data_IF_913387265006
#
_entry.id   IF_913387265006
#
_cell.length_a   1.000
_cell.length_b   1.000
_cell.length_c   1.000
_cell.angle_alpha   90.00
_cell.angle_beta   90.00
_cell.angle_gamma   90.00
#
_symmetry.space_group_name_H-M   'P 1'
#
loop_
_entity.id
_entity.type
_entity.pdbx_description
1 polymer ?
#
# COMPACT_ATOMS: atom_id res chain seq x y z
N UNK A 1 -18.36 -24.65 22.69
CA UNK A 1 -17.29 -25.44 22.90
C UNK A 1 -16.30 -24.75 21.76
N UNK A 2 -15.42 -23.95 22.56
CA UNK A 2 -14.01 -23.15 21.75
C UNK A 2 -13.52 -24.24 21.28
N UNK A 3 -11.99 -24.48 20.12
CA UNK A 3 -11.30 -25.07 19.68
C UNK A 3 -9.93 -23.87 19.74
N UNK A 4 -8.40 -24.33 20.08
CA UNK A 4 -7.89 -23.51 19.87
C UNK A 4 -6.70 -24.77 19.02
N UNK A 5 -6.31 -24.43 18.16
CA UNK A 5 -5.28 -25.05 17.78
C UNK A 5 -4.04 -24.27 17.29
N UNK A 6 -3.07 -25.27 17.10
CA UNK A 6 -1.36 -24.14 17.10
C UNK A 6 -0.66 -25.12 15.79
N UNK A 7 -0.67 -24.53 15.10
CA UNK A 7 -0.05 -25.67 13.49
C UNK A 7 1.36 -24.89 13.70
N UNK A 8 2.20 -25.45 13.33
CA UNK A 8 3.81 -25.02 13.21
C UNK A 8 3.87 -25.70 11.57
N UNK A 9 4.40 -24.55 10.87
CA UNK A 9 4.49 -24.84 9.72
C UNK A 9 5.91 -23.64 8.86
N UNK A 10 6.74 -24.35 8.63
CA UNK A 10 8.32 -23.79 8.21
C UNK A 10 8.65 -22.48 9.57
N UNK A 11 8.71 -23.54 10.66
CA UNK A 11 9.45 -23.26 11.43
C UNK A 11 8.28 -21.79 12.33
N UNK A 12 7.29 -21.72 12.20
CA UNK A 12 6.54 -20.55 12.20
C UNK A 12 5.64 -21.01 12.67
N UNK A 13 4.61 -20.43 14.04
CA UNK A 13 3.29 -20.87 14.63
C UNK A 13 2.46 -20.30 14.90
N UNK A 14 1.22 -20.83 14.57
CA UNK A 14 -0.14 -19.97 13.67
C UNK A 14 -1.01 -20.51 14.74
N UNK A 15 -1.35 -19.53 15.66
CA UNK A 15 -2.98 -20.06 16.13
C UNK A 15 -4.15 -19.51 16.16
N UNK A 16 -4.77 -20.10 16.40
CA UNK A 16 -5.81 -20.00 15.70
C UNK A 16 -7.14 -20.82 16.76
N UNK A 17 -8.34 -19.99 16.61
CA UNK A 17 -9.52 -20.78 17.58
C UNK A 17 -10.49 -20.62 16.63
N UNK A 18 -11.54 -21.59 16.80
CA UNK A 18 -12.89 -21.31 16.25
C UNK A 18 -14.13 -22.22 17.15
N UNK A 19 -15.20 -22.10 16.96
CA UNK A 19 -16.20 -22.11 17.41
C UNK A 19 -16.65 -22.95 17.12
N UNK A 20 -16.64 -24.16 17.93
CA UNK A 20 -17.43 -25.32 16.94
C UNK A 20 -19.46 -25.49 17.78
N UNK A 21 -19.32 -25.07 18.84
CA UNK A 21 -20.73 -25.46 19.48
C UNK A 21 -21.20 -24.19 20.84
N UNK A 22 -21.80 -23.24 20.04
CA UNK A 22 -22.50 -22.50 21.45
C UNK A 22 -24.06 -22.62 21.59
N UNK A 23 -24.37 -22.80 22.53
CA UNK A 23 -26.06 -22.71 22.72
C UNK A 23 -26.05 -21.17 22.96
N UNK A 24 -27.57 -20.52 22.45
CA UNK A 24 -28.27 -18.87 23.23
C UNK A 24 -27.80 -18.14 21.80
N UNK A 25 -26.76 -18.20 21.23
CA UNK A 25 -26.92 -17.13 20.07
C UNK A 25 -26.07 -17.96 18.75
N UNK A 26 -26.11 -17.13 17.78
CA UNK A 26 -25.37 -17.60 16.44
C UNK A 26 -24.20 -17.15 16.48
N UNK A 27 -23.16 -18.11 16.11
CA UNK A 27 -21.69 -17.58 15.95
C UNK A 27 -21.32 -18.06 14.91
N UNK A 28 -20.01 -17.03 14.46
CA UNK A 28 -18.84 -17.40 13.41
C UNK A 28 -18.33 -18.75 13.25
N UNK A 29 -18.56 -19.02 12.00
CA UNK A 29 -18.01 -20.30 11.73
C UNK A 29 -16.55 -20.78 11.38
N UNK A 30 -15.90 -19.17 11.33
CA UNK A 30 -14.39 -18.92 10.87
C UNK A 30 -13.47 -19.46 11.94
N UNK A 31 -12.43 -19.43 11.21
CA UNK A 31 -11.20 -20.07 12.34
C UNK A 31 -10.79 -18.23 12.70
N UNK A 32 -10.64 -18.05 13.56
CA UNK A 32 -9.76 -16.85 14.16
C UNK A 32 -8.40 -16.61 14.84
N UNK A 33 -7.51 -16.20 14.25
CA UNK A 33 -6.56 -16.03 14.50
C UNK A 33 -6.16 -15.24 15.82
N UNK A 34 -5.38 -15.60 16.99
CA UNK A 34 -4.97 -15.33 18.27
C UNK A 34 -3.53 -14.87 18.76
N UNK A 35 -3.14 -14.51 19.39
CA UNK A 35 -2.06 -13.92 20.06
C UNK A 35 -2.18 -14.27 21.57
N UNK A 36 -0.90 -14.83 22.32
CA UNK A 36 -1.04 -14.90 23.81
C UNK A 36 0.01 -13.97 24.41
N UNK A 37 0.01 -13.09 24.71
CA UNK A 37 0.47 -11.72 25.29
C UNK A 37 0.88 -11.48 26.96
N UNK A 38 1.60 -10.87 27.75
CA UNK A 38 1.72 -10.50 28.66
C UNK A 38 -0.07 -9.70 29.50
N UNK A 39 -0.74 -9.40 28.45
CA UNK A 39 -2.24 -9.07 28.46
C UNK A 39 -3.17 -10.04 28.41
N UNK A 40 -2.96 -11.35 28.11
CA UNK A 40 -3.65 -12.49 27.62
C UNK A 40 -4.09 -12.67 26.26
N UNK A 41 -5.06 -12.91 26.17
CA UNK A 41 -5.55 -13.52 24.51
C UNK A 41 -6.06 -12.79 24.00
N UNK A 42 -5.37 -12.40 22.92
CA UNK A 42 -5.71 -11.04 21.72
C UNK A 42 -6.65 -12.00 20.35
N UNK A 43 -7.60 -11.75 20.08
CA UNK A 43 -8.31 -11.90 18.84
C UNK A 43 -8.13 -10.88 17.90
N UNK A 44 -8.08 -11.02 16.62
CA UNK A 44 -8.64 -10.36 15.33
C UNK A 44 -9.64 -10.07 15.17
N UNK A 45 -10.72 -9.48 15.03
CA UNK A 45 -12.44 -9.28 15.09
C UNK A 45 -12.57 -9.43 13.89
N UNK A 46 -13.06 -10.75 12.97
CA UNK A 46 -13.61 -11.08 12.10
C UNK A 46 -13.97 -9.59 11.31
N UNK A 47 -15.00 -9.51 12.45
CA UNK A 47 -16.04 -8.15 11.68
C UNK A 47 -14.93 -7.07 10.80
N UNK A 48 -13.99 -6.86 10.75
CA UNK A 48 -13.76 -5.38 9.96
C UNK A 48 -14.13 -6.21 8.17
N UNK A 49 -15.40 -6.72 8.11
CA UNK A 49 -16.36 -6.87 7.15
C UNK A 49 -17.40 -6.07 7.04
N UNK A 50 -17.60 -4.97 7.62
CA UNK A 50 -18.87 -3.94 7.63
C UNK A 50 -18.41 -3.12 6.66
N UNK A 51 -19.42 -3.09 5.18
CA UNK A 51 -18.91 -2.32 4.21
C UNK A 51 -19.70 -0.52 4.29
N UNK A 52 -20.51 -0.58 5.58
CA UNK A 52 -21.70 0.70 5.61
C UNK A 52 -20.79 1.61 6.24
N UNK A 53 -19.90 2.56 5.03
CA UNK A 53 -18.83 3.57 5.95
C UNK A 53 -19.12 4.36 4.98
N UNK A 54 -19.75 5.98 5.21
CA UNK A 54 -19.71 7.07 4.88
C UNK A 54 -18.53 7.40 3.91
N UNK A 55 -18.33 7.19 2.78
CA UNK A 55 -17.03 7.54 1.70
C UNK A 55 -16.77 9.69 1.90
N UNK A 56 -15.34 9.47 2.55
CA UNK A 56 -15.09 10.98 2.44
C UNK A 56 -14.88 11.31 1.09
N UNK A 57 -15.37 12.71 0.62
CA UNK A 57 -14.91 13.76 -0.13
C UNK A 57 -14.04 14.20 -0.16
N UNK A 58 -12.90 14.37 1.18
CA UNK A 58 -11.69 14.98 1.46
C UNK A 58 -10.84 14.64 0.51
N UNK A 59 -9.69 15.51 0.00
CA UNK A 59 -9.01 15.41 -0.92
C UNK A 59 -7.56 15.25 -0.20
N UNK A 60 -6.89 14.31 -0.20
CA UNK A 60 -5.36 14.52 0.68
C UNK A 60 -4.43 15.07 -0.75
N UNK A 61 -3.33 15.72 -0.71
CA UNK A 61 -2.14 15.72 -1.87
C UNK A 61 -1.62 14.68 -1.84
N UNK A 62 -0.49 13.66 -2.51
CA UNK A 62 0.17 12.53 -2.47
C UNK A 62 1.54 12.92 -2.04
N UNK A 63 1.81 14.09 -1.93
CA UNK A 63 3.41 15.26 -1.48
C UNK A 63 4.25 15.31 -2.80
N UNK A 64 3.45 14.95 -4.13
CA UNK A 64 4.17 14.74 -5.59
C UNK A 64 3.70 15.87 -5.70
N UNK A 65 3.38 17.14 -6.34
CA UNK A 65 2.47 17.78 -7.27
C UNK A 65 2.27 17.49 -8.76
N UNK A 66 3.48 17.24 -8.86
CA UNK A 66 3.07 16.40 -10.46
C UNK A 66 2.34 15.36 -10.78
N UNK A 67 2.49 14.41 -9.93
CA UNK A 67 1.54 13.30 -9.56
C UNK A 67 -0.01 13.75 -8.98
N UNK A 68 -0.17 14.97 -8.62
CA UNK A 68 -1.39 15.33 -7.98
C UNK A 68 -2.30 15.78 -9.55
N UNK A 69 -1.51 16.41 -10.06
CA UNK A 69 -1.90 16.85 -11.68
C UNK A 69 -2.26 16.18 -12.57
N UNK A 70 -2.02 14.60 -12.10
CA UNK A 70 -2.22 13.42 -12.77
C UNK A 70 -3.98 12.88 -12.79
N UNK A 71 -4.52 13.61 -11.31
CA UNK A 71 -6.01 12.95 -10.96
C UNK A 71 -6.85 14.24 -10.90
N UNK A 72 -7.95 14.20 -11.33
CA UNK A 72 -8.80 15.02 -11.54
C UNK A 72 -8.90 16.20 -10.50
N UNK A 73 -9.36 15.43 -9.27
CA UNK A 73 -9.12 16.18 -8.01
C UNK A 73 -7.69 16.91 -7.04
N UNK A 74 -6.64 16.18 -7.86
CA UNK A 74 -5.08 16.50 -7.35
C UNK A 74 -5.10 16.11 -5.72
N UNK A 75 -5.14 14.88 -5.89
CA UNK A 75 -4.65 14.15 -4.75
C UNK A 75 -5.86 12.50 -4.58
N UNK A 76 -5.92 12.20 -3.58
CA UNK A 76 -6.51 10.94 -3.05
C UNK A 76 -7.38 11.20 -2.13
N UNK A 77 -8.61 10.54 -2.14
CA UNK A 77 -9.81 11.00 -0.96
C UNK A 77 -8.99 10.15 0.54
N UNK A 78 -9.70 10.31 0.70
CA UNK A 78 -9.18 10.34 2.49
C UNK A 78 -9.97 8.91 2.85
N UNK A 79 -9.00 8.20 3.67
CA UNK A 79 -9.33 6.95 3.73
C UNK A 79 -9.25 5.69 2.57
N UNK A 80 -8.82 6.56 1.48
CA UNK A 80 -8.57 5.29 0.14
C UNK A 80 -7.23 4.54 0.61
N UNK A 81 -7.22 3.51 -0.23
CA UNK A 81 -6.02 2.63 -0.53
C UNK A 81 -5.33 2.59 -1.85
N UNK A 82 -3.87 3.06 -1.41
CA UNK A 82 -2.84 2.70 -2.76
C UNK A 82 -2.36 2.02 -2.99
N UNK A 83 -1.93 1.24 -4.24
CA UNK A 83 -0.80 0.19 -4.09
C UNK A 83 0.26 1.43 -5.17
N UNK A 84 1.52 0.74 -4.63
CA UNK A 84 2.43 1.52 -5.33
C UNK A 84 3.11 0.28 -5.96
N UNK A 85 3.07 -0.19 -7.04
CA UNK A 85 3.84 -1.76 -7.41
C UNK A 85 5.21 -1.11 -8.62
N UNK A 86 6.33 -1.88 -8.04
CA UNK A 86 7.64 -1.65 -9.27
C UNK A 86 8.54 -2.79 -9.33
N UNK A 87 9.99 -2.64 -9.79
CA UNK A 87 10.92 -3.58 -9.61
C UNK A 87 11.67 -2.81 -8.19
N UNK A 88 12.25 -3.45 -8.00
CA UNK A 88 13.14 -3.31 -6.79
C UNK A 88 14.15 -1.60 -7.21
N UNK A 89 14.79 -0.95 -6.87
CA UNK A 89 15.18 0.30 -7.10
C UNK A 89 14.56 1.40 -7.44
N UNK A 90 13.30 0.86 -8.62
CA UNK A 90 12.48 2.41 -8.84
C UNK A 90 11.61 3.58 -7.45
N UNK A 91 12.30 3.23 -6.72
CA UNK A 91 11.63 4.46 -5.68
C UNK A 91 10.79 4.39 -4.69
N UNK A 92 9.52 2.93 -4.66
CA UNK A 92 8.92 2.59 -4.39
C UNK A 92 9.03 3.72 -2.66
N UNK A 93 9.87 3.41 -1.79
CA UNK A 93 10.22 3.70 -0.80
C UNK A 93 10.21 5.02 -0.84
N UNK A 94 10.83 5.71 -1.38
CA UNK A 94 10.58 7.71 -1.70
C UNK A 94 9.67 8.09 -1.74
N UNK A 95 8.83 7.39 -2.56
CA UNK A 95 7.33 7.79 -2.90
C UNK A 95 6.21 7.91 -1.46
N UNK A 96 6.84 6.51 -0.81
CA UNK A 96 6.13 6.78 1.22
C UNK A 96 6.59 7.87 1.45
N UNK A 97 7.80 8.07 1.78
CA UNK A 97 8.57 9.06 2.68
C UNK A 97 8.15 10.12 2.35
N UNK A 98 8.06 10.78 0.69
CA UNK A 98 7.24 11.97 0.60
C UNK A 98 5.95 12.19 1.17
N UNK A 99 4.97 11.03 0.68
CA UNK A 99 3.93 10.78 1.11
C UNK A 99 3.65 10.94 2.62
N UNK A 100 4.10 10.64 3.30
CA UNK A 100 4.53 10.86 5.17
C UNK A 100 4.50 11.94 5.24
N UNK A 101 5.51 12.74 5.01
CA UNK A 101 6.31 14.14 4.90
C UNK A 101 5.23 15.19 4.76
N UNK A 102 4.79 14.81 3.26
CA UNK A 102 3.38 15.35 3.22
C UNK A 102 2.20 15.80 3.68
N UNK A 103 1.76 14.26 5.04
CA UNK A 103 1.03 14.44 5.71
C UNK A 103 1.32 15.02 7.13
N UNK A 104 2.51 14.68 7.35
CA UNK A 104 3.27 15.45 8.69
C UNK A 104 3.34 16.80 8.64
N UNK A 105 3.41 17.65 7.23
CA UNK A 105 3.51 18.88 7.48
C UNK A 105 1.94 19.60 7.50
N UNK A 106 0.98 19.05 7.16
CA UNK A 106 -0.66 19.07 7.47
C UNK A 106 -0.64 18.99 8.61
N UNK A 107 -0.19 18.44 9.77
CA UNK A 107 -0.52 17.81 10.81
C UNK A 107 -1.27 16.78 11.60
N UNK A 108 -1.18 15.90 10.43
CA UNK A 108 -1.52 14.85 10.55
C UNK A 108 -0.63 13.41 10.90
N UNK A 109 -0.73 12.49 12.00
CA UNK A 109 -0.19 11.64 12.53
C UNK A 109 -0.09 10.80 11.52
N UNK A 110 1.18 10.35 11.52
CA UNK A 110 1.67 9.37 10.44
C UNK A 110 1.74 8.45 10.75
N UNK A 111 2.19 6.48 10.20
CA UNK A 111 2.82 5.91 10.73
C UNK A 111 3.30 4.96 9.32
N UNK A 112 4.59 4.79 9.46
CA UNK A 112 5.48 4.11 8.16
C UNK A 112 6.22 2.83 8.96
N UNK A 113 5.75 1.60 8.17
CA UNK A 113 6.09 0.19 8.87
C UNK A 113 7.19 -0.26 7.21
N UNK A 114 8.13 -0.04 8.11
CA UNK A 114 9.21 -0.51 7.03
C UNK A 114 10.05 -2.02 7.40
N UNK A 115 9.40 -2.67 6.55
CA UNK A 115 9.42 -4.25 6.61
C UNK A 115 11.08 -4.55 6.20
N UNK A 116 11.66 -3.82 5.52
CA UNK A 116 12.93 -4.53 4.78
C UNK A 116 14.01 -3.88 5.41
N UNK A 117 13.70 -2.43 5.82
CA UNK A 117 14.81 -1.95 6.24
C UNK A 117 14.61 -1.22 7.47
N UNK A 118 15.91 -0.90 8.22
CA UNK A 118 15.36 -0.22 9.69
C UNK A 118 15.20 1.21 10.03
N UNK A 119 14.44 1.46 10.77
CA UNK A 119 14.89 2.82 11.22
C UNK A 119 15.46 3.36 11.14
N UNK A 120 16.31 3.64 11.54
CA UNK A 120 17.79 4.50 11.14
C UNK A 120 18.49 4.63 9.49
N UNK A 121 18.25 3.48 8.92
CA UNK A 121 18.20 3.50 7.66
C UNK A 121 17.41 3.92 6.77
N UNK A 122 15.74 3.92 7.09
CA UNK A 122 14.65 4.96 6.36
C UNK A 122 15.15 5.83 6.67
N UNK A 123 15.02 6.88 8.21
CA UNK A 123 16.09 8.02 8.29
C UNK A 123 16.89 8.54 7.45
N UNK A 124 18.02 7.86 7.48
CA UNK A 124 18.95 8.09 6.12
C UNK A 124 18.65 8.30 4.85
N UNK A 125 17.95 7.41 4.09
CA UNK A 125 17.52 7.43 2.91
C UNK A 125 16.29 8.11 2.68
N UNK A 126 15.75 8.55 3.63
CA UNK A 126 14.51 9.59 3.46
C UNK A 126 15.45 11.32 3.45
N UNK A 127 16.24 11.16 3.98
CA UNK A 127 17.93 12.43 3.86
C UNK A 127 17.88 12.72 2.37
N UNK A 128 18.60 11.56 2.07
CA UNK A 128 19.40 11.42 0.69
C UNK A 128 18.15 12.36 -0.72
N UNK A 129 16.34 12.05 -0.32
CA UNK A 129 15.69 12.93 -1.04
C UNK A 129 14.81 14.28 -0.60
N UNK A 130 15.36 14.75 0.05
CA UNK A 130 15.27 16.30 0.97
C UNK A 130 14.14 15.54 2.04
N UNK A 131 13.88 14.41 2.49
CA UNK A 131 12.81 14.10 3.46
C UNK A 131 13.65 14.17 5.29
N UNK A 132 12.99 14.80 5.83
CA UNK A 132 13.59 14.81 7.48
C UNK A 132 12.33 14.18 8.63
N UNK A 133 12.36 12.11 8.42
CA UNK A 133 11.61 11.64 9.10
C UNK A 133 12.09 11.88 10.61
N UNK A 134 12.79 12.20 11.34
CA UNK A 134 13.65 12.08 12.18
C UNK A 134 12.77 13.16 12.82
N UNK A 135 13.02 14.19 12.20
CA UNK A 135 12.09 15.68 12.77
C UNK A 135 10.72 15.42 13.24
N UNK A 136 9.98 14.40 12.10
CA UNK A 136 8.59 13.98 12.75
C UNK A 136 8.50 13.13 13.89
N UNK A 137 9.30 12.57 13.88
CA UNK A 137 9.57 11.14 15.11
C UNK A 137 9.63 11.92 16.36
N UNK A 138 10.85 13.10 16.16
CA UNK A 138 10.86 13.88 17.47
C UNK A 138 9.69 15.03 17.94
N UNK A 139 8.93 15.33 16.94
CA UNK A 139 7.74 15.73 17.18
C UNK A 139 6.40 15.11 17.44
N UNK A 140 6.32 13.34 17.65
CA UNK A 140 5.49 12.66 18.07
C UNK A 140 4.28 12.45 17.28
N UNK A 141 4.41 13.31 15.27
CA UNK A 141 3.96 13.05 14.63
C UNK A 141 3.92 11.79 13.69
N UNK A 142 5.30 11.61 13.66
CA UNK A 142 5.52 10.14 12.80
C UNK A 142 5.75 8.71 13.70
N UNK A 143 4.95 7.98 13.64
CA UNK A 143 5.92 7.03 14.08
C UNK A 143 6.30 5.55 13.45
N UNK A 144 7.56 5.45 13.12
CA UNK A 144 8.69 4.44 12.61
C UNK A 144 8.55 3.40 13.27
N UNK A 145 7.68 2.29 12.34
CA UNK A 145 8.26 0.86 12.68
C UNK A 145 8.90 -0.13 11.59
N UNK A 146 10.13 -0.52 12.40
CA UNK A 146 10.96 -1.45 11.56
C UNK A 146 10.91 -2.83 12.05
N UNK A 147 10.12 -3.99 11.36
CA UNK A 147 9.81 -5.26 11.83
C UNK A 147 9.83 -6.19 10.37
N UNK A 148 11.03 -7.13 10.10
CA UNK A 148 10.95 -7.99 9.22
C UNK A 148 10.37 -8.94 9.39
N UNK A 149 9.04 -9.32 8.38
CA UNK A 149 8.06 -10.60 8.46
C UNK A 149 8.35 -12.08 8.49
N UNK A 150 9.30 -11.96 8.62
CA UNK A 150 10.55 -13.32 8.88
C UNK A 150 10.66 -14.09 9.98
N UNK A 151 10.19 -13.16 11.06
CA UNK A 151 10.15 -13.65 12.44
C UNK A 151 9.37 -14.19 12.93
N UNK A 152 8.24 -13.79 12.40
CA UNK A 152 6.79 -13.75 13.29
C UNK A 152 5.55 -14.14 11.88
N UNK A 153 4.82 -15.27 12.26
CA UNK A 153 3.79 -15.16 11.72
C UNK A 153 3.00 -14.56 11.21
N UNK A 154 2.29 -14.35 9.50
CA UNK A 154 1.52 -13.25 9.45
C UNK A 154 0.44 -12.66 10.34
N UNK A 155 -0.16 -13.76 10.72
CA UNK A 155 -0.93 -13.05 12.10
C UNK A 155 -0.88 -12.52 12.93
N UNK A 156 0.41 -12.54 13.51
CA UNK A 156 1.32 -11.85 14.27
C UNK A 156 1.65 -10.71 14.33
N UNK A 157 2.01 -10.40 12.79
CA UNK A 157 2.06 -9.00 12.37
C UNK A 157 1.00 -8.09 12.14
N UNK A 158 -0.42 -9.03 11.48
CA UNK A 158 -1.39 -8.32 11.50
C UNK A 158 -2.00 -7.47 12.92
N UNK A 159 -1.55 -8.74 14.09
CA UNK A 159 -2.01 -8.11 15.45
C UNK A 159 -1.24 -7.42 15.67
N UNK A 160 0.09 -6.82 15.55
CA UNK A 160 0.93 -5.80 15.84
C UNK A 160 1.09 -4.63 15.15
N UNK A 161 0.18 -4.67 14.06
CA UNK A 161 -0.16 -3.89 13.34
C UNK A 161 -0.78 -3.19 13.73
N UNK A 162 -2.21 -3.75 14.40
CA UNK A 162 -3.94 -3.59 14.80
C UNK A 162 -3.31 -2.64 16.29
N UNK A 163 -2.58 -3.42 16.97
CA UNK A 163 -2.09 -2.93 18.53
C UNK A 163 -1.63 -1.40 17.95
N UNK A 164 -0.12 -1.13 17.24
CA UNK A 164 0.19 0.02 17.14
C UNK A 164 -0.60 1.09 16.24
N UNK A 165 -1.77 0.68 15.89
CA UNK A 165 -2.76 1.27 14.91
C UNK A 165 -4.08 1.64 16.18
N UNK A 166 -4.35 1.46 17.40
CA UNK A 166 -4.97 1.11 18.17
C UNK A 166 -4.62 2.61 19.13
N UNK A 167 -2.78 2.41 19.30
CA UNK A 167 -2.22 3.02 20.25
C UNK A 167 -1.88 4.39 19.96
N UNK A 168 -1.73 4.53 18.32
CA UNK A 168 -1.28 5.67 18.27
C UNK A 168 -2.07 6.37 16.86
N UNK A 169 -3.38 5.92 16.88
CA UNK A 169 -4.14 5.98 16.07
C UNK A 169 -3.92 7.39 14.40
N UNK A 170 -3.17 6.92 13.85
CA UNK A 170 -2.61 7.53 12.91
C UNK A 170 -3.78 7.89 11.67
N UNK A 171 -3.52 9.60 10.93
CA UNK A 171 -4.47 9.52 9.84
C UNK A 171 -3.97 8.57 8.60
N UNK A 172 -2.54 8.57 8.37
CA UNK A 172 -2.15 8.22 7.19
C UNK A 172 -1.04 6.90 7.76
N UNK A 173 -1.29 6.01 7.08
CA UNK A 173 -0.17 5.05 7.36
C UNK A 173 -0.10 4.28 5.95
N UNK A 174 1.84 4.14 5.86
CA UNK A 174 2.46 3.35 5.08
C UNK A 174 3.02 2.16 5.27
N UNK A 175 2.88 0.85 4.49
CA UNK A 175 3.08 -0.58 4.40
C UNK A 175 4.56 -0.65 3.24
N UNK A 176 5.79 -0.59 3.53
CA UNK A 176 6.69 -1.17 2.88
C UNK A 176 7.64 -2.00 3.20
N UNK A 177 7.63 -3.35 2.47
CA UNK A 177 6.70 -3.47 1.30
C UNK A 177 5.76 -4.50 1.62
N UNK A 178 4.94 -4.42 1.27
CA UNK A 178 3.63 -5.78 1.54
C UNK A 178 4.19 -7.03 0.75
N UNK A 179 4.61 -6.96 -0.50
CA UNK A 179 5.65 -8.30 -0.76
C UNK A 179 6.68 -9.16 0.23
N UNK A 180 6.95 -8.34 1.69
CA UNK A 180 7.90 -8.69 2.23
C UNK A 180 7.15 -10.40 3.51
N UNK A 181 5.68 -10.01 2.92
CA UNK A 181 4.81 -10.41 3.86
C UNK A 181 5.12 -12.34 2.97
N UNK A 182 5.47 -13.73 4.04
CA UNK A 182 5.32 -14.56 3.19
C UNK A 182 4.61 -15.72 4.01
N UNK A 183 4.02 -16.40 3.06
CA UNK A 183 3.14 -17.56 3.49
C UNK A 183 2.53 -18.04 2.44
N UNK A 184 1.07 -19.08 2.31
CA UNK A 184 0.40 -19.40 1.43
C UNK A 184 -0.08 -18.55 0.82
N UNK A 185 -0.27 -18.22 -0.55
CA UNK A 185 -0.77 -16.61 -1.47
C UNK A 185 -2.35 -16.54 -0.90
N UNK A 186 -3.22 -17.58 -0.28
CA UNK A 186 -4.36 -17.81 0.17
C UNK A 186 -4.05 -16.72 1.71
N UNK A 187 -3.43 -17.34 2.38
CA UNK A 187 -3.54 -16.67 3.56
C UNK A 187 -2.78 -15.06 3.81
N UNK A 188 -2.06 -14.84 2.90
CA UNK A 188 -1.37 -13.51 2.80
C UNK A 188 -2.54 -12.44 2.00
N UNK A 189 -3.22 -13.19 1.23
CA UNK A 189 -4.46 -12.19 0.23
C UNK A 189 -5.52 -12.06 1.47
N UNK A 190 -5.72 -13.40 2.39
CA UNK A 190 -6.49 -12.95 3.59
C UNK A 190 -6.42 -11.89 4.76
N UNK A 191 -5.09 -11.63 4.44
CA UNK A 191 -4.43 -10.88 6.11
C UNK A 191 -4.38 -9.23 5.19
N UNK A 192 -4.15 -9.05 3.85
CA UNK A 192 -4.04 -8.28 3.15
C UNK A 192 -5.49 -7.67 3.31
N UNK A 193 -6.33 -8.61 2.65
CA UNK A 193 -8.41 -7.87 3.06
C UNK A 193 -8.14 -7.67 4.22
N UNK A 194 -8.06 -8.31 5.03
CA UNK A 194 -8.45 -8.15 6.33
C UNK A 194 -7.61 -6.51 7.36
N UNK A 195 -6.37 -6.40 6.67
CA UNK A 195 -5.42 -5.10 6.86
C UNK A 195 -6.42 -4.23 5.93
N UNK A 196 -6.03 -4.26 4.65
CA UNK A 196 -7.01 -2.99 3.82
C UNK A 196 -8.61 -2.49 4.90
N UNK A 197 -9.57 -3.64 4.93
CA UNK A 197 -10.76 -3.26 5.74
C UNK A 197 -10.28 -2.60 6.75
N UNK A 198 -9.21 -2.99 8.05
CA UNK A 198 -8.86 -2.00 8.65
C UNK A 198 -9.00 -1.09 9.05
N UNK A 199 -8.22 -0.44 8.12
CA UNK A 199 -7.51 0.72 7.28
C UNK A 199 -8.75 1.83 7.22
N UNK A 200 -9.15 1.48 5.92
CA UNK A 200 -10.33 1.87 5.84
C UNK A 200 -11.74 1.93 6.72
N UNK A 201 -11.95 0.92 7.51
CA UNK A 201 -12.50 1.23 9.00
C UNK A 201 -12.44 2.14 9.39
N UNK A 202 -11.27 2.63 9.79
CA UNK A 202 -10.69 3.67 10.68
C UNK A 202 -10.44 5.31 9.76
N UNK A 203 -10.93 5.26 8.50
CA UNK A 203 -10.55 6.33 7.75
C UNK A 203 -9.16 6.94 7.44
N UNK A 204 -8.10 5.63 7.55
CA UNK A 204 -7.08 5.76 7.49
C UNK A 204 -6.50 5.60 6.23
N UNK A 205 -5.82 6.74 5.56
CA UNK A 205 -5.37 6.52 3.98
C UNK A 205 -4.07 5.48 4.37
N UNK A 206 -4.22 5.08 3.64
CA UNK A 206 -3.04 3.86 3.00
C UNK A 206 -2.36 3.14 1.86
N UNK A 207 -0.99 3.88 2.14
CA UNK A 207 -0.05 3.45 0.90
C UNK A 207 0.41 2.11 1.15
N UNK A 208 0.52 1.18 0.31
CA UNK A 208 0.98 -0.06 -0.03
C UNK A 208 2.09 0.05 -0.85
N UNK A 209 3.52 -0.40 -0.51
CA UNK A 209 4.27 -0.57 -1.82
C UNK A 209 4.65 -2.27 -2.09
N UNK A 210 4.64 -2.65 -3.36
CA UNK A 210 4.78 -4.12 -3.79
C UNK A 210 6.34 -4.46 -4.70
N UNK A 211 6.80 -5.34 -4.27
CA UNK A 211 8.00 -5.67 -5.16
C UNK A 211 7.16 -6.17 -6.37
N UNK A 212 7.77 -5.24 -7.95
CA UNK A 212 7.09 -6.88 -8.53
C UNK A 212 8.27 -6.94 -9.49
N UNK A 213 8.16 -8.05 -10.49
CA UNK A 213 9.20 -9.03 -11.15
C UNK A 213 9.02 -7.71 -12.49
N UNK A 214 10.86 -8.34 -13.23
CA UNK A 214 10.76 -6.72 -13.95
C UNK A 214 9.81 -7.54 -15.54
N UNK A 215 9.38 -6.71 -15.82
CA UNK A 215 8.51 -6.99 -17.22
C UNK A 215 7.13 -6.31 -16.96
N UNK A 216 6.09 -5.75 -18.02
CA UNK A 216 5.15 -5.24 -18.36
C UNK A 216 4.11 -6.07 -17.61
N UNK A 217 4.11 -7.39 -18.17
CA UNK A 217 3.24 -8.65 -17.54
C UNK A 217 2.70 -8.36 -15.87
N UNK A 218 1.15 -7.91 -15.72
CA UNK A 218 0.62 -8.21 -14.42
C UNK A 218 0.97 -9.35 -13.57
N UNK A 219 1.04 -9.61 -12.94
CA UNK A 219 0.59 -11.06 -12.67
C UNK A 219 -0.53 -11.33 -12.01
N UNK A 220 -0.93 -13.00 -11.70
CA UNK A 220 -2.53 -12.87 -11.40
C UNK A 220 -2.53 -12.42 -9.75
N UNK A 221 -1.38 -12.52 -8.59
CA UNK A 221 -0.92 -12.13 -7.86
C UNK A 221 -1.58 -10.38 -7.62
N UNK A 222 -1.23 -9.61 -8.97
CA UNK A 222 -0.95 -8.57 -8.50
C UNK A 222 -2.48 -7.96 -8.67
N UNK A 223 -2.95 -8.76 -9.79
CA UNK A 223 -4.30 -8.49 -9.95
C UNK A 223 -5.07 -9.02 -8.88
N UNK A 224 -5.36 -9.70 -7.87
CA UNK A 224 -5.89 -9.78 -6.43
C UNK A 224 -5.85 -8.69 -5.64
N UNK A 225 -4.24 -8.36 -5.44
CA UNK A 225 -3.95 -6.98 -4.74
C UNK A 225 -4.72 -6.11 -5.14
N UNK A 226 -4.66 -5.83 -6.76
CA UNK A 226 -4.93 -4.34 -6.91
C UNK A 226 -6.80 -4.80 -7.03
N UNK A 227 -7.32 -5.14 -6.80
CA UNK A 227 -9.07 -5.47 -6.67
C UNK A 227 -9.05 -5.29 -5.18
N UNK A 228 -8.46 -5.38 -4.22
CA UNK A 228 -8.28 -4.70 -2.83
C UNK A 228 -8.23 -3.39 -2.43
N UNK A 229 -7.79 -2.55 -3.32
CA UNK A 229 -6.91 -1.04 -3.92
C UNK A 229 -7.42 0.08 -4.23
N UNK A 230 -8.28 0.82 -4.24
CA UNK A 230 -8.65 2.34 -4.75
C UNK A 230 -7.55 2.73 -5.98
N UNK A 231 -6.82 2.74 -5.62
CA UNK A 231 -5.99 3.60 -6.83
C UNK A 231 -4.43 2.56 -6.68
N UNK A 232 -4.05 2.49 -8.29
CA UNK A 232 -3.47 1.52 -8.44
C UNK A 232 -2.09 2.31 -9.21
N UNK A 233 -0.84 2.77 -8.95
CA UNK A 233 0.46 3.38 -9.39
C UNK A 233 1.09 2.20 -10.42
N UNK A 234 1.49 2.25 -11.00
CA UNK A 234 3.21 1.30 -11.56
C UNK A 234 4.12 2.10 -11.98
N UNK A 235 5.24 1.89 -10.82
CA UNK A 235 6.51 2.57 -11.78
C UNK A 235 7.51 1.58 -12.36
N UNK A 236 8.04 1.75 -13.71
CA UNK A 236 8.77 0.80 -14.39
C UNK A 236 9.99 1.93 -14.50
N UNK A 237 10.68 0.82 -15.06
CA UNK A 237 12.43 1.10 -15.19
C UNK A 237 12.49 0.58 -16.67
N UNK A 238 12.78 1.83 -17.54
CA UNK A 238 12.65 1.48 -18.84
C UNK A 238 13.99 1.88 -19.26
N UNK A 239 14.79 0.98 -20.24
CA UNK A 239 15.91 0.84 -21.19
C UNK A 239 15.80 1.45 -22.79
N UNK A 240 16.40 2.48 -22.85
CA UNK A 240 15.90 2.84 -24.49
C UNK A 240 17.56 3.32 -24.62
N UNK A 241 17.88 2.88 -26.02
CA UNK A 241 19.23 3.17 -26.67
C UNK A 241 20.04 3.70 -25.03
N UNK A 242 20.08 2.65 -24.91
CA UNK A 242 20.95 2.14 -23.55
C UNK A 242 21.49 3.45 -22.62
N UNK A 243 19.94 4.50 -22.78
CA UNK A 243 20.23 4.81 -20.93
C UNK A 243 18.61 4.52 -20.46
N UNK A 244 18.86 4.44 -19.08
CA UNK A 244 17.83 3.66 -18.00
C UNK A 244 16.89 5.36 -17.74
N UNK A 245 15.59 5.34 -18.08
CA UNK A 245 14.60 5.75 -17.36
C UNK A 245 13.92 5.64 -16.79
N UNK A 246 13.21 6.11 -15.21
CA UNK A 246 12.40 5.44 -14.30
C UNK A 246 10.52 6.33 -14.83
N UNK A 247 9.64 5.12 -15.27
CA UNK A 247 8.75 6.01 -15.88
C UNK A 247 7.57 5.11 -15.07
N UNK A 248 6.27 5.95 -14.72
CA UNK A 248 5.23 5.39 -13.84
C UNK A 248 4.07 5.75 -14.48
N UNK A 249 2.78 5.78 -14.80
CA UNK A 249 1.22 5.43 -14.67
C UNK A 249 0.25 4.95 -13.66
N UNK A 250 -0.65 5.53 -13.85
CA UNK A 250 -2.10 5.54 -13.01
C UNK A 250 -2.66 3.91 -13.87
N UNK A 251 -2.52 3.01 -13.04
CA UNK A 251 -3.62 1.67 -13.86
C UNK A 251 -4.61 1.98 -13.78
N UNK A 252 -5.40 2.54 -12.43
CA UNK A 252 -6.74 2.47 -12.03
C UNK A 252 -6.32 3.69 -10.76
N UNK A 253 -7.69 4.17 -10.86
CA UNK A 253 -8.33 5.15 -9.18
C UNK A 253 -9.87 4.86 -9.18
N UNK A 254 -10.41 4.43 -8.46
CA UNK A 254 -11.91 4.55 -8.46
C UNK A 254 -12.51 5.76 -7.67
N UNK A 255 -13.68 5.88 -8.02
CA UNK A 255 -14.36 7.02 -8.10
C UNK A 255 -13.59 8.18 -8.37
N UNK A 256 -12.52 8.43 -9.13
CA UNK A 256 -12.13 9.75 -10.17
C UNK A 256 -11.26 9.07 -11.10
N UNK A 257 -11.33 10.18 -12.10
CA UNK A 257 -10.73 10.52 -13.36
C UNK A 257 -9.54 10.70 -12.94
N UNK A 258 -8.55 10.52 -14.20
CA UNK A 258 -6.77 10.30 -13.96
C UNK A 258 -6.50 9.56 -15.07
N UNK A 259 -5.56 10.91 -15.22
CA UNK A 259 -4.74 10.91 -16.59
C UNK A 259 -4.21 8.94 -17.04
N UNK A 260 -4.04 8.81 -18.70
CA UNK A 260 -3.44 7.35 -18.72
C UNK A 260 -2.09 7.69 -19.84
N UNK A 261 -1.63 8.91 -19.19
CA UNK A 261 -0.07 9.66 -19.51
C UNK A 261 0.97 8.32 -18.65
N UNK A 262 1.93 7.91 -19.23
CA UNK A 262 3.17 7.27 -19.25
C UNK A 262 3.62 8.51 -18.31
N UNK A 263 4.45 8.83 -17.47
CA UNK A 263 5.19 10.15 -17.46
C UNK A 263 6.64 9.46 -16.92
N UNK A 264 7.17 10.37 -17.44
CA UNK A 264 8.90 9.96 -16.91
C UNK A 264 8.86 10.59 -15.48
N UNK A 265 9.67 10.34 -14.32
CA UNK A 265 10.41 10.64 -13.61
C UNK A 265 11.48 10.04 -12.88
N UNK A 266 12.02 11.28 -12.11
CA UNK A 266 13.27 11.69 -11.66
C UNK A 266 13.05 12.29 -10.18
N UNK A 267 14.13 11.06 -9.38
CA UNK A 267 14.46 11.48 -7.58
C UNK A 267 15.69 11.93 -7.52
N UNK A 268 15.54 12.96 -6.80
CA UNK A 268 16.27 13.82 -6.38
C UNK A 268 16.67 14.52 -5.33
N UNK A 269 17.58 15.10 -4.52
CA UNK A 269 17.72 15.71 -3.42
C UNK A 269 16.53 16.82 -2.78
N UNK A 270 15.54 16.66 -3.81
CA UNK A 270 14.66 17.42 -3.39
C UNK A 270 13.50 16.99 -3.74
N UNK A 271 13.41 15.23 -3.82
CA UNK A 271 12.00 14.88 -3.89
C UNK A 271 11.99 14.20 -5.02
N UNK A 272 10.78 13.84 -5.44
CA UNK A 272 10.37 13.40 -7.04
C UNK A 272 9.77 14.36 -7.96
N UNK A 273 10.37 14.06 -8.60
CA UNK A 273 9.54 15.49 -10.16
C UNK A 273 9.27 14.06 -11.26
N UNK A 274 8.19 14.76 -11.76
CA UNK A 274 7.34 13.90 -13.19
C UNK A 274 7.85 14.90 -14.76
N UNK A 275 7.93 14.38 -15.73
CA UNK A 275 8.20 15.28 -16.49
C UNK A 275 7.50 14.50 -17.98
N UNK A 276 6.73 14.91 -19.26
CA UNK A 276 6.91 13.73 -19.85
C UNK A 276 7.46 12.95 -20.73
N UNK A 277 6.89 11.76 -21.14
CA UNK A 277 7.64 10.81 -21.46
C UNK A 277 8.63 11.22 -23.02
N UNK A 278 9.37 11.66 -23.36
CA UNK A 278 10.26 11.95 -24.52
C UNK A 278 10.08 11.30 -25.41
N UNK A 279 9.18 9.90 -25.68
CA UNK A 279 9.24 8.75 -26.45
C UNK A 279 7.63 9.17 -26.97
N UNK A 280 6.69 9.71 -26.56
CA UNK A 280 5.28 9.99 -27.36
C UNK A 280 5.23 10.79 -28.61
N UNK A 281 5.69 10.66 -29.98
CA UNK A 281 5.75 11.09 -30.63
C UNK A 281 3.90 10.90 -30.83
N UNK A 282 2.72 11.74 -31.14
CA UNK A 282 1.77 11.77 -31.31
C UNK A 282 1.12 10.16 -32.40
N UNK A 283 0.47 9.81 -32.08
CA UNK A 283 0.11 8.84 -33.20
C UNK A 283 -0.84 9.56 -33.50
N UNK A 284 -0.30 10.05 -34.85
CA UNK A 284 -1.31 10.44 -35.53
C UNK A 284 -2.82 9.52 -35.73
N UNK A 285 -4.18 9.96 -35.71
CA UNK A 285 -5.29 9.30 -36.42
C UNK A 285 -5.10 8.72 -37.71
N UNK A 286 -4.83 7.14 -38.04
CA UNK A 286 -5.26 6.76 -38.75
C UNK A 286 -6.26 7.44 -39.72
N UNK A 287 -5.47 7.96 -40.87
CA UNK A 287 -7.08 8.84 -42.19
C UNK A 287 -7.82 7.02 -42.09
N UNK A 288 -8.94 6.84 -42.51
CA UNK A 288 -9.56 6.07 -42.76
C UNK A 288 -9.42 6.58 -44.77
N UNK A 289 -9.03 5.54 -45.41
CA UNK A 289 -9.02 5.55 -46.46
C UNK A 289 -10.51 5.33 -47.23
N UNK A 290 -10.77 6.82 -47.86
CA UNK A 290 -11.59 6.41 -48.91
C UNK A 290 -11.59 5.54 -49.31
N UNK A 291 -12.37 4.22 -49.65
CA UNK A 291 -12.68 3.20 -50.93
C UNK A 291 -13.54 4.26 -51.98
N UNK A 292 -13.08 5.05 -53.20
CA UNK A 292 -13.59 4.99 -53.99
C UNK A 292 -13.60 4.13 -55.26
N UNK A 293 -13.88 3.27 -55.21
CA UNK A 293 -14.08 2.22 -56.26
C UNK A 293 -15.24 2.78 -57.57
N UNK A 294 -14.90 2.87 -58.64
CA UNK A 294 -15.40 3.32 -59.91
C UNK A 294 -16.50 2.46 -60.56
N UNK A 295 -17.60 2.97 -60.68
CA UNK A 295 -19.22 2.40 -61.45
C UNK A 295 -19.33 0.44 -61.53
#
# INVERSE_FOLDING_TARGET
VAVFDNRIQNQRTTRRMFIVKYRGSAHGADEYPFLIDHEGIKMLPASATLLHRPASDEIIPTGVADLDAMFDHRGWFRGSSILLSGVAGSGKTTFGFIFVDAACARGERCMFFGLEEGTDENCRNARSVGVDLRGWVDKGVLRLEASRPCHYGLETHLMRIHRDLDSFQPDVVVIDPISAFRGPETDVHMALLRMVNLLKSRRITAMFTSLQNAGPAVSSADHDLSALMDTWIRLLDVTTDGERSNELYIIKSRGMGHSKQVREYRITGRGVRLAPHAGAKAVAPAHAAQQTGPL
#
